data_IF_114677331160
#
_entry.id   IF_114677331160
#
_cell.length_a   1.000
_cell.length_b   1.000
_cell.length_c   1.000
_cell.angle_alpha   90.00
_cell.angle_beta   90.00
_cell.angle_gamma   90.00
#
_symmetry.space_group_name_H-M   'P 1'
#
loop_
_entity.id
_entity.type
_entity.pdbx_description
1 polymer ?
#
# COMPACT_ATOMS: atom_id res chain seq x y z
N UNK A 1 -9.64 -3.06 14.90
CA UNK A 1 -8.79 -1.98 15.31
C UNK A 1 -7.82 -1.69 16.21
N UNK A 2 -6.97 -1.00 16.02
CA UNK A 2 -5.14 -1.30 16.64
C UNK A 2 -5.95 -0.33 18.39
N UNK A 3 -5.35 -1.40 19.32
CA UNK A 3 -5.85 -0.95 20.38
C UNK A 3 -4.95 0.22 20.82
N UNK A 4 -4.28 1.06 19.95
CA UNK A 4 -3.33 2.34 20.48
C UNK A 4 -3.26 2.75 19.27
N UNK A 5 -3.94 3.65 18.57
CA UNK A 5 -3.84 4.15 17.53
C UNK A 5 -2.16 5.50 17.10
N UNK A 6 -2.24 5.68 18.46
CA UNK A 6 -1.66 6.93 18.73
C UNK A 6 0.77 6.31 18.25
N UNK A 7 0.67 4.89 18.78
CA UNK A 7 1.82 4.44 18.56
C UNK A 7 2.70 4.92 19.80
N UNK A 8 2.16 4.89 20.82
CA UNK A 8 2.62 5.99 22.11
C UNK A 8 3.89 5.14 22.87
N UNK A 9 4.23 3.67 22.21
CA UNK A 9 5.03 3.46 22.78
C UNK A 9 6.36 3.85 22.01
N UNK A 10 6.50 4.29 20.59
CA UNK A 10 8.25 5.21 19.83
C UNK A 10 8.22 6.02 20.57
N UNK A 11 9.05 6.32 21.91
CA UNK A 11 9.32 7.31 22.64
C UNK A 11 10.38 7.75 21.71
N UNK A 12 10.95 9.16 22.27
CA UNK A 12 12.04 10.13 21.78
C UNK A 12 11.78 10.72 20.20
N UNK A 13 10.73 11.05 19.93
CA UNK A 13 10.95 11.00 18.73
C UNK A 13 9.37 12.91 19.07
N UNK A 14 9.43 13.82 18.51
CA UNK A 14 8.51 14.60 18.47
C UNK A 14 6.82 14.57 18.09
N UNK A 15 7.42 13.52 16.32
CA UNK A 15 6.27 13.35 15.85
C UNK A 15 6.75 12.38 15.19
N UNK A 16 5.35 11.29 14.78
CA UNK A 16 5.43 9.49 14.73
C UNK A 16 4.65 9.71 13.35
N UNK A 17 4.91 9.75 11.80
CA UNK A 17 4.04 9.09 10.86
C UNK A 17 4.09 7.84 10.44
N UNK A 18 2.87 6.90 10.35
CA UNK A 18 3.00 5.68 9.83
C UNK A 18 3.07 5.61 8.24
N UNK A 19 3.75 5.34 7.55
CA UNK A 19 4.16 5.39 6.27
C UNK A 19 4.21 4.09 5.43
N UNK A 20 4.28 3.15 5.80
CA UNK A 20 3.79 1.81 5.94
C UNK A 20 3.28 -0.06 6.92
N UNK A 21 2.91 -0.20 6.29
CA UNK A 21 2.34 -1.61 6.38
C UNK A 21 2.97 -2.98 5.97
N UNK A 22 3.56 -3.58 6.70
CA UNK A 22 3.94 -4.88 5.84
C UNK A 22 3.57 -6.10 6.80
N UNK A 23 2.89 -6.96 7.10
CA UNK A 23 2.29 -8.04 7.68
C UNK A 23 2.45 -7.64 9.12
N UNK A 24 1.91 -6.70 9.44
CA UNK A 24 1.22 -6.10 10.97
C UNK A 24 2.67 -5.40 11.49
N UNK A 25 3.88 -5.22 10.45
CA UNK A 25 4.63 -4.66 11.07
C UNK A 25 4.98 -3.09 10.24
N UNK A 26 4.93 -1.98 10.62
CA UNK A 26 4.82 -0.67 10.38
C UNK A 26 6.11 -0.07 10.33
N UNK A 27 6.45 0.61 9.33
CA UNK A 27 7.53 1.59 8.83
C UNK A 27 6.79 3.36 9.15
N UNK A 28 7.64 3.94 10.16
CA UNK A 28 7.26 5.07 10.34
C UNK A 28 8.40 6.30 10.41
N UNK A 29 7.53 7.04 9.79
CA UNK A 29 8.95 8.60 9.76
C UNK A 29 8.33 9.96 11.19
N UNK A 30 9.98 9.55 11.31
CA UNK A 30 9.62 9.68 12.73
C UNK A 30 10.87 11.29 13.19
N UNK A 31 10.20 12.66 13.56
CA UNK A 31 11.26 13.49 13.45
C UNK A 31 11.97 13.44 14.82
N UNK A 32 12.54 14.72 14.94
CA UNK A 32 14.03 14.25 16.18
C UNK A 32 13.16 15.65 17.01
N UNK A 33 13.91 15.45 18.55
CA UNK A 33 13.52 16.48 18.82
C UNK A 33 14.20 17.77 18.89
N UNK A 34 15.41 18.10 18.36
CA UNK A 34 16.76 18.53 17.80
C UNK A 34 16.03 19.74 17.26
N UNK A 35 16.87 21.13 16.61
CA UNK A 35 16.47 22.04 16.04
C UNK A 35 17.01 21.48 14.94
N UNK A 36 17.68 20.96 14.58
CA UNK A 36 18.20 20.57 13.03
C UNK A 36 16.51 19.59 12.33
N UNK A 37 16.39 19.49 11.18
CA UNK A 37 15.65 19.05 10.37
C UNK A 37 16.24 17.30 10.31
N UNK A 38 16.30 17.01 11.58
CA UNK A 38 16.46 15.32 11.25
C UNK A 38 15.26 14.56 11.82
N UNK A 39 15.41 13.73 10.96
CA UNK A 39 14.54 12.38 11.28
C UNK A 39 14.90 10.88 11.50
N UNK A 40 14.65 10.05 12.04
CA UNK A 40 14.68 8.55 11.30
C UNK A 40 13.55 8.11 10.94
N UNK A 41 13.76 6.81 10.06
CA UNK A 41 12.94 5.78 9.98
C UNK A 41 13.18 4.91 11.30
N UNK A 42 11.72 4.71 11.72
CA UNK A 42 11.46 3.46 12.30
C UNK A 42 10.52 2.39 12.27
N UNK A 43 11.47 1.35 12.84
CA UNK A 43 10.61 0.13 12.15
C UNK A 43 10.12 -0.71 13.51
N UNK A 44 8.58 -0.74 13.67
CA UNK A 44 7.88 -1.21 14.91
C UNK A 44 7.23 -1.83 14.44
N UNK A 45 6.70 -2.92 16.09
CA UNK A 45 5.38 -3.89 15.95
C UNK A 45 4.56 -3.03 17.26
N UNK A 46 3.12 -2.59 16.30
CA UNK A 46 2.39 -2.46 17.74
C UNK A 46 1.66 -3.24 18.59
N UNK A 47 1.83 -4.38 17.77
CA UNK A 47 1.27 -5.51 18.47
C UNK A 47 1.65 -6.20 19.63
N UNK A 48 3.35 -5.95 20.05
CA UNK A 48 3.99 -6.26 20.58
C UNK A 48 4.62 -5.01 21.72
N UNK A 49 4.41 -3.52 20.96
CA UNK A 49 4.56 -2.56 21.72
C UNK A 49 6.49 -2.33 21.46
N UNK A 50 6.81 -2.93 20.25
CA UNK A 50 8.21 -2.95 20.60
C UNK A 50 9.04 -2.11 19.11
N UNK A 51 10.17 -1.12 18.88
CA UNK A 51 10.76 -0.73 18.04
C UNK A 51 11.82 -2.18 17.96
N UNK A 52 11.56 -1.89 16.85
CA UNK A 52 12.77 -3.51 15.81
C UNK A 52 14.07 -2.64 15.39
N UNK A 53 13.91 -1.62 14.65
CA UNK A 53 15.00 -0.74 14.45
C UNK A 53 14.58 0.84 14.18
N UNK A 54 16.03 1.65 14.37
CA UNK A 54 15.59 3.39 14.27
C UNK A 54 16.51 3.36 12.97
N UNK A 55 16.45 3.62 11.86
CA UNK A 55 17.09 3.94 11.22
C UNK A 55 17.54 5.16 10.73
N UNK A 56 18.55 5.96 9.99
CA UNK A 56 19.11 7.12 9.87
C UNK A 56 18.49 7.44 8.58
N UNK A 57 17.87 8.60 8.62
CA UNK A 57 17.59 8.48 6.81
C UNK A 57 18.37 9.31 5.82
N UNK A 58 18.71 8.45 4.78
CA UNK A 58 19.81 8.89 4.00
C UNK A 58 20.45 9.93 3.79
N UNK A 59 21.62 10.36 3.93
CA UNK A 59 22.01 11.83 3.52
C UNK A 59 21.97 12.42 2.54
N UNK A 60 21.44 13.89 2.43
CA UNK A 60 20.76 14.32 1.25
C UNK A 60 19.57 13.77 0.94
N UNK A 61 19.17 13.25 1.59
CA UNK A 61 17.54 12.33 1.51
C UNK A 61 16.63 12.81 2.40
N UNK A 62 16.06 14.32 2.33
CA UNK A 62 14.74 14.55 2.98
C UNK A 62 13.45 13.82 2.77
N UNK A 63 13.07 13.27 3.21
CA UNK A 63 11.58 12.88 2.89
C UNK A 63 10.96 14.27 2.28
N UNK A 64 11.14 14.36 0.88
CA UNK A 64 10.50 15.11 0.22
C UNK A 64 8.95 14.72 -0.22
N UNK A 65 7.70 15.31 -0.58
CA UNK A 65 6.58 14.85 -1.15
C UNK A 65 6.82 13.74 -2.07
N UNK A 66 8.25 13.79 -2.70
CA UNK A 66 8.43 12.89 -3.94
C UNK A 66 9.04 11.86 -3.38
N UNK A 67 9.71 11.60 -2.17
CA UNK A 67 10.23 10.20 -2.27
C UNK A 67 9.53 9.66 -1.59
N UNK A 68 9.04 7.72 -1.18
CA UNK A 68 8.22 7.00 -0.83
C UNK A 68 9.15 6.27 -0.23
N UNK A 69 8.63 5.57 0.82
CA UNK A 69 9.54 4.04 1.89
C UNK A 69 8.49 3.14 1.77
N UNK A 70 8.82 1.55 1.66
CA UNK A 70 8.07 0.69 1.82
C UNK A 70 8.87 -0.42 2.47
N UNK A 71 8.21 -0.46 3.48
CA UNK A 71 9.05 -2.32 4.49
C UNK A 71 8.45 -3.09 3.19
N UNK A 72 9.69 -3.95 3.45
CA UNK A 72 9.21 -5.64 3.06
C UNK A 72 9.09 -6.55 4.24
N UNK A 73 8.49 -6.95 5.02
CA UNK A 73 8.71 -7.98 6.08
C UNK A 73 7.80 -9.26 5.54
N UNK A 74 8.66 -10.70 5.60
CA UNK A 74 8.37 -12.03 5.67
C UNK A 74 7.77 -12.66 6.71
N UNK A 75 6.66 -13.02 7.40
CA UNK A 75 5.73 -13.37 9.09
C UNK A 75 7.09 -15.20 8.43
N UNK A 76 7.28 -15.61 7.76
CA UNK A 76 7.68 -16.79 7.95
C UNK A 76 9.39 -16.82 8.06
N UNK A 77 9.74 -15.67 7.89
CA UNK A 77 11.22 -15.38 8.07
C UNK A 77 11.36 -14.25 9.18
N UNK A 78 11.02 -14.45 10.36
CA UNK A 78 11.25 -13.16 11.32
C UNK A 78 11.91 -12.42 11.76
N UNK A 79 13.15 -12.87 11.43
CA UNK A 79 14.23 -12.01 11.59
C UNK A 79 14.62 -11.12 10.93
N UNK A 80 14.23 -10.75 9.21
CA UNK A 80 14.52 -10.05 8.19
C UNK A 80 13.72 -9.49 7.45
N UNK A 81 13.76 -8.05 7.85
CA UNK A 81 13.36 -7.20 7.03
C UNK A 81 14.24 -5.97 5.75
N UNK A 82 13.45 -5.82 4.71
CA UNK A 82 14.50 -4.99 4.37
C UNK A 82 13.41 -3.52 4.32
N UNK A 83 14.28 -2.35 4.13
CA UNK A 83 13.55 -1.43 3.53
C UNK A 83 13.98 -0.59 2.72
N UNK A 84 13.00 -0.43 1.76
CA UNK A 84 13.26 0.62 0.28
C UNK A 84 12.73 1.79 0.39
N UNK A 85 13.34 2.77 0.13
CA UNK A 85 13.18 4.17 -0.38
C UNK A 85 13.42 4.96 -1.58
N UNK A 86 12.25 5.26 -2.46
CA UNK A 86 12.52 5.51 -3.76
C UNK A 86 12.64 6.90 -3.91
N UNK A 87 13.95 7.19 -4.39
CA UNK A 87 14.46 8.67 -4.65
C UNK A 87 13.69 8.82 -5.61
N UNK A 88 12.60 9.98 -5.63
CA UNK A 88 12.13 10.47 -6.77
C UNK A 88 12.60 11.82 -7.54
N UNK A 89 12.47 12.34 -8.68
CA UNK A 89 12.44 13.29 -9.16
C UNK A 89 11.09 13.53 -10.39
N UNK A 90 10.71 14.51 -10.61
CA UNK A 90 9.35 14.89 -11.72
C UNK A 90 9.96 14.03 -13.35
N UNK A 91 10.95 13.70 -12.96
CA UNK A 91 11.59 12.32 -14.11
C UNK A 91 11.18 11.07 -13.85
N UNK A 92 11.32 10.62 -13.24
CA UNK A 92 10.10 9.37 -12.09
C UNK A 92 11.36 8.86 -11.21
N UNK A 93 11.54 7.57 -10.67
CA UNK A 93 12.34 7.06 -9.62
C UNK A 93 13.94 7.15 -10.35
N UNK A 94 14.52 8.03 -9.56
CA UNK A 94 16.42 7.90 -10.32
C UNK A 94 17.13 7.16 -9.17
N UNK A 95 16.95 6.58 -8.31
CA UNK A 95 17.57 5.72 -7.81
C UNK A 95 16.65 4.81 -6.44
N UNK A 96 17.28 3.50 -5.79
CA UNK A 96 16.30 3.30 -4.53
C UNK A 96 17.33 3.04 -3.34
N UNK A 97 17.40 3.46 -2.30
CA UNK A 97 17.90 3.42 -1.11
C UNK A 97 17.47 2.21 -0.27
N UNK A 98 18.33 0.80 -0.50
CA UNK A 98 17.91 -0.34 0.51
C UNK A 98 18.65 -0.28 1.75
N UNK A 99 17.68 -0.51 2.52
CA UNK A 99 18.36 -0.93 4.16
C UNK A 99 17.81 -2.30 3.99
N UNK A 100 18.90 -3.33 4.82
CA UNK A 100 18.83 -4.55 4.93
C UNK A 100 19.00 -4.82 6.24
N UNK A 101 18.17 -5.75 7.56
CA UNK A 101 18.08 -6.01 8.44
C UNK A 101 19.48 -6.89 8.30
N UNK A 102 19.68 -7.77 7.66
CA UNK A 102 20.70 -8.62 7.54
C UNK A 102 22.40 -8.09 7.47
N UNK A 103 22.70 -6.94 7.07
CA UNK A 103 23.59 -6.06 7.07
C UNK A 103 23.76 -5.14 7.98
N UNK A 104 22.77 -4.77 7.81
CA UNK A 104 22.66 -3.52 9.10
C UNK A 104 23.18 -2.10 8.46
N UNK A 105 23.12 -2.40 6.90
CA UNK A 105 23.69 -0.93 6.05
C UNK A 105 22.77 -0.99 4.89
N UNK A 106 22.53 0.63 4.43
CA UNK A 106 21.98 1.17 3.11
C UNK A 106 22.80 0.89 2.15
N UNK A 107 22.10 0.36 1.15
CA UNK A 107 23.07 0.69 -0.40
C UNK A 107 21.96 1.25 -1.27
N UNK A 108 23.11 2.16 -2.10
CA UNK A 108 21.80 2.68 -3.19
C UNK A 108 22.31 1.96 -4.60
N UNK A 109 20.80 1.79 -4.79
CA UNK A 109 20.89 1.02 -6.59
C UNK A 109 20.56 2.39 -7.14
N UNK A 110 20.75 2.28 -8.73
CA UNK A 110 20.65 3.17 -10.05
C UNK A 110 19.10 2.84 -10.48
N UNK A 111 18.31 3.83 -10.72
CA UNK A 111 17.05 2.64 -11.10
C UNK A 111 17.11 2.67 -12.81
N UNK A 112 16.72 1.30 -12.72
CA UNK A 112 16.35 1.10 -14.14
C UNK A 112 15.36 2.12 -15.01
N UNK A 113 14.54 2.52 -14.42
CA UNK A 113 13.23 3.19 -15.01
C UNK A 113 13.46 4.75 -15.02
N UNK A 114 14.73 4.88 -14.78
CA UNK A 114 14.77 6.34 -14.32
C UNK A 114 14.77 7.39 -15.64
N UNK A 115 14.32 7.06 -16.76
CA UNK A 115 13.71 7.89 -18.16
C UNK A 115 12.42 7.24 -18.29
N UNK A 116 11.42 6.51 -17.63
CA UNK A 116 10.10 6.05 -18.21
C UNK A 116 9.19 6.98 -17.05
N UNK A 117 9.64 8.23 -16.72
CA UNK A 117 8.57 8.73 -15.96
C UNK A 117 7.90 8.10 -15.15
N UNK A 118 8.58 6.70 -14.22
CA UNK A 118 7.87 6.23 -13.43
C UNK A 118 7.54 7.32 -12.04
N UNK A 119 6.05 7.58 -11.62
CA UNK A 119 6.52 7.81 -10.70
C UNK A 119 5.52 6.84 -9.52
N UNK A 120 5.90 6.63 -8.52
CA UNK A 120 5.30 6.07 -7.14
C UNK A 120 4.60 6.56 -6.16
N UNK A 121 3.73 6.90 -5.71
CA UNK A 121 2.90 8.16 -4.96
C UNK A 121 2.78 6.87 -3.56
N UNK A 122 2.63 8.05 -2.75
CA UNK A 122 2.24 7.60 -1.11
C UNK A 122 1.52 6.81 -1.11
N UNK A 123 0.28 7.02 -1.89
CA UNK A 123 -0.86 6.18 -2.01
C UNK A 123 -0.81 4.91 -2.96
N UNK A 124 0.04 4.82 -3.42
CA UNK A 124 0.48 3.82 -4.13
C UNK A 124 0.20 2.33 -3.70
N UNK A 125 -0.87 1.23 -3.79
CA UNK A 125 -0.63 0.22 -3.64
C UNK A 125 0.34 -0.71 -3.63
N UNK A 126 0.86 -1.65 -2.58
CA UNK A 126 2.33 -2.33 -2.48
C UNK A 126 2.18 -3.74 -1.73
N UNK A 127 2.28 -4.96 -2.07
CA UNK A 127 2.80 -6.05 -1.78
C UNK A 127 4.25 -6.87 -1.63
N UNK A 128 4.38 -6.90 -0.62
CA UNK A 128 6.02 -7.72 -0.36
C UNK A 128 5.27 -9.50 0.21
N UNK A 129 5.98 -10.53 -1.10
CA UNK A 129 5.58 -11.16 -1.28
C UNK A 129 6.36 -12.53 -2.22
N UNK A 130 6.84 -13.63 -2.52
CA UNK A 130 7.64 -14.17 -2.95
C UNK A 130 8.96 -14.17 -3.30
N UNK A 131 9.57 -13.14 -2.00
CA UNK A 131 10.83 -12.19 -1.87
C UNK A 131 10.94 -11.18 -2.59
N UNK A 132 9.75 -10.59 -3.82
CA UNK A 132 9.79 -9.34 -4.31
C UNK A 132 8.66 -8.30 -3.66
N UNK A 133 8.80 -7.28 -4.03
CA UNK A 133 8.36 -6.10 -3.81
C UNK A 133 7.41 -5.76 -4.69
N UNK A 134 6.00 -5.88 -4.53
CA UNK A 134 5.18 -5.66 -5.98
C UNK A 134 4.41 -3.89 -5.43
N UNK A 135 4.97 -3.53 -6.52
CA UNK A 135 4.07 -1.71 -6.63
C UNK A 135 3.41 -1.51 -7.68
N UNK A 136 2.29 -0.62 -7.32
CA UNK A 136 1.64 -0.15 -8.49
C UNK A 136 1.87 1.05 -8.80
N UNK A 137 2.00 1.41 -9.90
CA UNK A 137 2.55 2.74 -10.37
C UNK A 137 1.73 3.45 -11.35
N UNK A 138 1.57 4.49 -11.00
CA UNK A 138 1.24 5.63 -13.14
C UNK A 138 2.48 5.67 -13.58
N UNK A 139 1.78 5.64 -15.08
CA UNK A 139 2.52 6.67 -15.93
C UNK A 139 2.00 7.89 -15.81
N UNK A 140 3.08 9.15 -15.88
CA UNK A 140 2.46 10.21 -16.16
C UNK A 140 1.53 10.05 -17.58
N UNK A 141 0.58 11.08 -17.13
CA UNK A 141 -0.45 11.37 -19.04
C UNK A 141 -0.17 11.54 -20.01
N UNK A 142 -0.53 9.95 -20.69
CA UNK A 142 -0.31 10.37 -22.42
C UNK A 142 -1.49 11.10 -22.75
N UNK A 143 -1.12 12.23 -23.15
CA UNK A 143 -2.27 12.84 -23.90
C UNK A 143 -2.91 12.43 -25.10
N UNK A 144 -3.52 11.61 -25.11
CA UNK A 144 -4.54 10.95 -26.10
C UNK A 144 -5.75 11.47 -26.43
N UNK A 145 -5.29 12.31 -27.15
CA UNK A 145 -6.65 13.57 -27.66
C UNK A 145 -7.91 14.01 -26.74
N UNK A 146 -7.40 15.34 -26.74
CA UNK A 146 -8.88 15.98 -25.14
C UNK A 146 -8.81 14.86 -23.75
N UNK A 147 -8.43 13.98 -23.67
CA UNK A 147 -8.83 13.27 -22.14
C UNK A 147 -6.98 12.97 -21.95
N UNK A 148 -6.95 12.54 -21.01
CA UNK A 148 -5.98 12.82 -19.67
C UNK A 148 -5.89 10.69 -19.45
N UNK A 149 -5.34 10.21 -20.11
CA UNK A 149 -5.48 8.81 -20.00
C UNK A 149 -4.13 8.09 -19.13
N UNK A 150 -4.67 8.05 -17.87
CA UNK A 150 -3.15 7.42 -16.81
C UNK A 150 -3.33 6.30 -17.31
N UNK A 151 -1.67 5.52 -17.50
CA UNK A 151 -1.61 4.70 -17.18
C UNK A 151 -1.51 3.73 -16.33
N UNK A 152 -1.80 2.37 -15.88
CA UNK A 152 -1.63 1.96 -14.27
C UNK A 152 -0.66 0.63 -14.85
N UNK A 153 0.51 0.64 -14.18
CA UNK A 153 1.46 -1.06 -14.11
C UNK A 153 1.81 -1.42 -12.75
N UNK A 154 1.72 -2.55 -12.49
CA UNK A 154 2.61 -3.19 -11.46
C UNK A 154 4.04 -3.47 -11.68
N UNK A 155 4.30 -2.84 -10.91
CA UNK A 155 6.31 -3.32 -11.29
C UNK A 155 6.96 -4.08 -10.35
N UNK A 156 7.21 -5.07 -10.27
CA UNK A 156 8.22 -6.07 -9.19
C UNK A 156 9.86 -5.34 -8.65
N UNK A 157 9.98 -5.35 -7.69
CA UNK A 157 11.75 -4.92 -7.41
C UNK A 157 11.47 -6.87 -6.49
N UNK A 158 12.82 -7.63 -7.07
CA UNK A 158 13.10 -8.56 -6.23
C UNK A 158 14.19 -7.71 -5.39
N UNK A 159 14.24 -8.15 -4.69
CA UNK A 159 14.97 -7.81 -3.22
C UNK A 159 16.65 -8.20 -3.50
N UNK A 160 17.12 -9.49 -3.60
CA UNK A 160 17.81 -9.59 -4.06
C UNK A 160 18.55 -10.09 -5.04
N UNK A 161 17.77 -9.42 -6.44
CA UNK A 161 17.69 -9.73 -7.61
C UNK A 161 18.13 -7.77 -8.34
N UNK A 162 18.66 -7.46 -9.29
CA UNK A 162 18.21 -6.49 -9.84
C UNK A 162 17.46 -6.64 -11.11
N UNK A 163 16.52 -7.41 -10.98
CA UNK A 163 15.76 -8.17 -11.74
C UNK A 163 14.29 -6.74 -11.75
N UNK A 164 14.09 -6.23 -12.34
CA UNK A 164 12.42 -5.30 -12.77
C UNK A 164 11.56 -5.76 -14.00
N UNK A 165 10.57 -5.91 -13.40
CA UNK A 165 9.54 -6.79 -13.94
C UNK A 165 8.49 -5.40 -14.43
N UNK A 166 7.69 -5.05 -14.88
CA UNK A 166 6.33 -4.35 -15.44
C UNK A 166 5.02 -5.54 -15.79
N UNK A 167 4.34 -5.03 -15.34
CA UNK A 167 2.74 -5.46 -16.00
C UNK A 167 1.96 -4.77 -15.73
N UNK A 168 1.04 -4.44 -16.87
CA UNK A 168 0.04 -3.76 -17.26
C UNK A 168 -1.15 -3.94 -16.81
N UNK A 169 -1.46 -3.06 -15.73
CA UNK A 169 -2.64 -3.23 -14.32
C UNK A 169 -4.20 -3.15 -15.59
N UNK A 170 -5.04 -4.24 -15.21
CA UNK A 170 -6.17 -3.96 -15.73
C UNK A 170 -7.14 -3.01 -15.62
N UNK A 171 -7.00 -2.15 -14.75
CA UNK A 171 -7.64 -0.85 -14.59
C UNK A 171 -6.94 0.54 -14.69
N UNK A 172 -7.38 1.79 -14.99
CA UNK A 172 -6.55 2.62 -14.98
C UNK A 172 -6.98 3.68 -13.46
N UNK A 173 -7.92 3.38 -12.85
CA UNK A 173 -8.69 3.66 -11.88
C UNK A 173 -7.47 4.15 -10.77
N UNK A 174 -7.09 5.05 -9.91
CA UNK A 174 -6.34 5.55 -8.78
C UNK A 174 -6.99 4.77 -7.68
N UNK A 175 -8.37 4.76 -7.63
CA UNK A 175 -9.23 4.98 -6.47
C UNK A 175 -9.74 3.52 -6.28
N UNK A 176 -8.94 2.47 -5.81
CA UNK A 176 -8.32 1.30 -5.94
C UNK A 176 -7.91 0.65 -4.53
N UNK A 177 -8.22 -0.74 -4.28
CA UNK A 177 -7.16 -1.71 -3.27
C UNK A 177 -6.10 -2.29 -4.79
N UNK A 178 -5.09 -2.62 -4.07
CA UNK A 178 -4.04 -3.30 -4.88
C UNK A 178 -3.10 -4.52 -3.35
N UNK A 179 -3.81 -5.77 -3.39
CA UNK A 179 -3.37 -6.19 -2.38
C UNK A 179 -3.23 -8.05 -2.44
N UNK A 180 -2.87 -8.26 -1.41
CA UNK A 180 -2.79 -10.23 -1.96
C UNK A 180 -4.18 -10.79 -1.22
N UNK A 181 -4.48 -12.11 -1.79
CA UNK A 181 -5.24 -12.51 -0.50
C UNK A 181 -5.34 -14.39 -1.22
N UNK A 182 -5.22 -15.09 -0.41
CA UNK A 182 -4.56 -16.61 -0.33
C UNK A 182 -3.72 -16.58 -1.56
N UNK A 183 -2.56 -16.18 -1.30
CA UNK A 183 -1.19 -16.00 -2.52
C UNK A 183 -1.21 -15.77 -3.65
N UNK A 184 -2.37 -14.89 -4.17
CA UNK A 184 -3.22 -14.06 -5.43
C UNK A 184 -2.84 -12.57 -5.34
N UNK A 185 -2.12 -11.88 -6.15
CA UNK A 185 -2.20 -10.50 -6.19
C UNK A 185 -3.51 -10.41 -6.93
N UNK A 186 -4.82 -9.39 -6.14
CA UNK A 186 -5.72 -8.69 -6.64
C UNK A 186 -5.42 -7.30 -6.63
N UNK A 187 -6.16 -6.66 -6.99
CA UNK A 187 -6.81 -5.41 -7.49
C UNK A 187 -8.08 -5.32 -7.82
N UNK A 188 -8.61 -4.16 -7.69
CA UNK A 188 -10.24 -3.78 -7.49
C UNK A 188 -10.32 -2.64 -7.57
N UNK A 189 -11.43 -2.13 -8.28
CA UNK A 189 -12.06 -0.63 -7.83
C UNK A 189 -13.56 -0.86 -8.01
N UNK A 190 -13.92 0.68 -7.76
CA UNK A 190 -15.54 0.85 -7.95
C UNK A 190 -16.11 1.80 -8.69
N UNK A 191 -16.39 1.42 -9.83
CA UNK A 191 -16.93 2.56 -11.34
C UNK A 191 -18.17 2.52 -10.19
N UNK A 192 -17.98 4.49 -10.21
CA UNK A 192 -19.59 4.85 -9.40
C UNK A 192 -20.34 5.50 -10.14
N UNK A 193 -20.49 5.00 -11.61
CA UNK A 193 -21.11 5.38 -12.38
C UNK A 193 -22.42 4.60 -12.11
N UNK A 194 -23.68 4.93 -12.80
CA UNK A 194 -25.11 3.65 -13.12
C UNK A 194 -25.44 3.03 -11.76
N UNK A 195 -25.07 1.96 -11.95
CA UNK A 195 -25.17 1.21 -10.64
C UNK A 195 -24.14 1.06 -9.47
N UNK A 196 -23.16 1.83 -9.30
CA UNK A 196 -21.57 2.04 -8.45
C UNK A 196 -21.38 -0.17 -8.64
N UNK A 197 -20.33 -0.08 -9.79
CA UNK A 197 -19.99 -1.51 -9.67
C UNK A 197 -18.68 -1.83 -9.54
N UNK A 198 -18.85 -2.44 -8.17
CA UNK A 198 -17.62 -2.96 -7.82
C UNK A 198 -16.97 -4.20 -9.09
N UNK A 199 -15.32 -3.87 -9.31
CA UNK A 199 -14.86 -4.58 -10.37
C UNK A 199 -13.91 -5.52 -10.15
N UNK A 200 -13.11 -6.73 -9.87
CA UNK A 200 -12.11 -7.35 -9.23
C UNK A 200 -11.59 -8.04 -10.19
N UNK A 201 -10.02 -7.67 -10.20
CA UNK A 201 -9.19 -8.62 -10.68
C UNK A 201 -8.31 -9.63 -10.23
N UNK A 202 -7.80 -10.63 -10.75
CA UNK A 202 -6.39 -11.35 -10.18
C UNK A 202 -5.68 -11.51 -11.26
N UNK A 203 -4.39 -11.62 -11.03
CA UNK A 203 -3.36 -11.68 -11.75
C UNK A 203 -3.05 -13.87 -11.41
N UNK A 204 -3.57 -14.09 -12.60
CA UNK A 204 -3.30 -15.35 -12.86
C UNK A 204 -2.18 -16.30 -13.23
N UNK A 205 -1.25 -15.32 -13.73
CA UNK A 205 0.17 -15.97 -14.72
C UNK A 205 0.94 -14.56 -14.00
N UNK A 206 1.98 -14.75 -13.56
CA UNK A 206 3.00 -13.81 -13.08
C UNK A 206 3.47 -13.74 -14.49
N UNK A 207 3.74 -15.01 -15.51
CA UNK A 207 5.14 -14.79 -16.32
C UNK A 207 4.50 -14.63 -17.97
N UNK A 208 3.25 -14.37 -17.77
CA UNK A 208 2.40 -13.50 -19.43
C UNK A 208 2.26 -12.33 -18.26
N UNK A 209 1.51 -12.09 -17.11
CA UNK A 209 1.12 -10.73 -16.82
C UNK A 209 -0.33 -10.74 -17.01
N UNK A 210 -0.87 -11.95 -17.41
CA UNK A 210 -2.40 -11.68 -17.58
C UNK A 210 -3.39 -11.79 -16.34
N UNK A 211 -4.05 -10.35 -15.87
CA UNK A 211 -5.17 -10.23 -15.05
C UNK A 211 -6.10 -10.69 -16.34
N UNK A 212 -7.30 -11.14 -14.99
CA UNK A 212 -8.64 -12.06 -15.78
C UNK A 212 -9.41 -11.37 -14.68
N UNK A 213 -10.20 -10.68 -14.97
CA UNK A 213 -11.72 -10.06 -14.05
C UNK A 213 -12.71 -11.52 -13.85
N UNK A 214 -12.59 -11.23 -12.20
CA UNK A 214 -13.13 -12.21 -11.36
C UNK A 214 -14.55 -11.78 -11.05
N UNK A 215 -14.36 -10.52 -10.43
CA UNK A 215 -15.92 -10.61 -9.70
C UNK A 215 -16.18 -9.48 -10.33
N UNK A 216 -17.41 -8.77 -10.35
CA UNK A 216 -18.33 -7.76 -11.03
C UNK A 216 -19.67 -7.74 -9.86
N UNK A 217 -19.88 -7.13 -9.17
CA UNK A 217 -21.01 -6.49 -8.30
C UNK A 217 -20.87 -5.21 -8.03
N UNK A 218 -23.13 -4.88 -8.37
CA UNK A 218 -23.24 -3.77 -8.15
C UNK A 218 -23.60 -3.61 -6.48
N UNK A 219 -22.92 -2.18 -6.17
CA UNK A 219 -23.14 -1.91 -4.23
C UNK A 219 -24.50 -1.61 -4.37
N UNK A 220 -25.27 -0.69 -5.20
CA UNK A 220 -26.40 -0.28 -5.18
C UNK A 220 -27.50 -1.43 -5.09
N UNK A 221 -27.77 -2.64 -5.70
CA UNK A 221 -28.38 -3.54 -5.89
C UNK A 221 -28.15 -4.45 -4.22
N UNK A 222 -26.92 -4.81 -3.54
CA UNK A 222 -26.65 -5.31 -2.53
C UNK A 222 -27.36 -4.81 -1.48
N UNK A 223 -27.11 -2.87 -1.70
CA UNK A 223 -27.53 -2.19 -0.60
C UNK A 223 -29.54 -2.11 -0.61
N UNK A 224 -29.60 -2.86 -1.61
CA UNK A 224 -31.17 -2.70 -2.04
C UNK A 224 -31.63 -1.43 -2.46
N UNK A 225 -30.68 -0.30 -3.03
CA UNK A 225 -30.65 1.05 -3.04
C UNK A 225 -31.17 0.85 -4.72
N UNK A 226 -32.23 1.83 -4.83
CA UNK A 226 -33.10 1.86 -6.63
C UNK A 226 -32.18 3.01 -7.20
N UNK A 227 -31.74 3.62 -6.66
CA UNK A 227 -30.89 4.54 -7.51
C UNK A 227 -29.74 5.23 -6.67
N UNK A 228 -28.52 6.08 -7.19
CA UNK A 228 -27.71 6.70 -6.87
C UNK A 228 -28.38 7.59 -6.40
N UNK A 229 -27.77 8.10 -4.87
CA UNK A 229 -28.20 9.80 -4.03
C UNK A 229 -26.91 10.59 -4.64
N UNK A 230 -27.38 11.67 -4.57
CA UNK A 230 -26.34 12.95 -4.92
C UNK A 230 -25.29 12.72 -3.83
N UNK A 231 -24.23 12.82 -4.24
CA UNK A 231 -22.82 12.61 -3.19
C UNK A 231 -22.71 11.29 -2.97
N UNK A 232 -23.25 10.52 -3.29
CA UNK A 232 -22.60 8.92 -2.41
C UNK A 232 -21.48 8.38 -3.41
N UNK A 233 -20.43 7.66 -2.82
CA UNK A 233 -19.72 7.50 -3.59
C UNK A 233 -19.09 6.37 -2.96
N UNK A 234 -18.53 5.48 -4.01
CA UNK A 234 -17.90 3.94 -3.10
C UNK A 234 -16.31 4.00 -3.28
N UNK A 235 -16.00 3.59 -2.95
CA UNK A 235 -13.96 2.92 -2.84
C UNK A 235 -13.88 1.98 -1.57
N UNK A 236 -13.49 0.70 -3.18
CA UNK A 236 -12.87 0.22 -2.38
C UNK A 236 -11.30 -0.34 -2.00
N UNK A 237 -11.08 -0.67 -0.54
CA UNK A 237 -9.69 -0.11 0.15
C UNK A 237 -9.21 -0.51 0.46
N UNK A 238 -9.83 -1.87 0.63
CA UNK A 238 -8.39 -3.34 0.72
C UNK A 238 -9.01 -4.64 0.75
N UNK A 239 -8.69 -5.55 0.50
CA UNK A 239 -8.93 -7.51 0.73
C UNK A 239 -8.34 -7.79 2.15
N UNK A 240 -9.19 -8.76 2.09
CA UNK A 240 -8.34 -9.41 3.49
C UNK A 240 -7.40 -10.49 2.81
N UNK A 241 -6.40 -11.09 3.46
CA UNK A 241 -5.45 -11.68 3.14
C UNK A 241 -5.62 -13.12 3.01
N UNK A 242 -6.23 -13.54 4.14
CA UNK A 242 -7.13 -15.43 4.05
C UNK A 242 -8.12 -15.63 3.29
N UNK A 243 -9.09 -14.44 3.19
CA UNK A 243 -10.30 -14.82 3.13
C UNK A 243 -11.03 -13.35 1.68
N UNK A 244 -11.74 -14.32 0.47
CA UNK A 244 -12.20 -13.68 -0.38
C UNK A 244 -13.39 -12.50 -0.01
N UNK A 245 -12.91 -11.71 0.80
CA UNK A 245 -13.35 -10.19 1.57
C UNK A 245 -13.01 -9.26 0.90
N UNK A 246 -13.63 -8.36 0.45
CA UNK A 246 -13.33 -6.86 0.22
C UNK A 246 -13.92 -5.84 0.49
N UNK A 247 -12.94 -4.74 1.24
CA UNK A 247 -13.53 -3.44 2.00
C UNK A 247 -13.74 -2.33 1.44
N UNK A 248 -15.15 -2.24 1.45
CA UNK A 248 -15.53 -0.65 1.01
C UNK A 248 -15.87 -0.02 1.69
N UNK A 249 -15.59 1.53 1.40
CA UNK A 249 -15.96 2.67 2.15
C UNK A 249 -17.27 3.46 1.25
N UNK A 250 -18.28 4.10 1.85
CA UNK A 250 -18.99 4.57 1.61
C UNK A 250 -18.33 5.82 1.92
N UNK A 251 -18.15 6.50 0.79
CA UNK A 251 -17.35 8.57 1.08
C UNK A 251 -18.39 9.11 1.32
N UNK A 252 -20.09 9.33 1.09
CA UNK A 252 -21.02 9.88 1.45
C UNK A 252 -21.16 10.29 2.73
N UNK A 253 -22.48 10.91 3.48
CA UNK A 253 -22.50 11.31 4.90
C UNK A 253 -22.12 10.65 6.43
N UNK A 254 -22.75 9.69 5.97
CA UNK A 254 -22.90 8.35 7.06
C UNK A 254 -21.67 7.63 7.15
N UNK A 255 -20.44 7.84 5.94
CA UNK A 255 -19.09 6.88 6.13
C UNK A 255 -19.41 5.40 6.45
N UNK A 256 -19.85 4.86 6.20
CA UNK A 256 -19.99 3.57 6.19
C UNK A 256 -18.79 2.75 5.59
N UNK A 257 -18.27 1.92 6.52
CA UNK A 257 -17.35 0.73 6.11
C UNK A 257 -18.23 -1.13 5.99
N UNK A 258 -17.88 -1.33 5.01
CA UNK A 258 -18.72 -2.07 4.40
C UNK A 258 -17.92 -3.64 4.59
N UNK A 259 -18.12 -4.59 4.35
CA UNK A 259 -17.38 -6.33 3.62
C UNK A 259 -18.20 -6.74 3.00
N UNK A 260 -17.66 -6.85 1.29
CA UNK A 260 -18.07 -7.60 0.13
C UNK A 260 -17.78 -8.96 0.41
N UNK A 261 -18.45 -9.90 0.41
CA UNK A 261 -17.94 -11.60 0.48
C UNK A 261 -17.69 -12.10 -0.81
N UNK A 262 -16.72 -12.53 -1.74
CA UNK A 262 -16.74 -12.87 -2.92
C UNK A 262 -17.75 -13.79 -3.35
N UNK A 263 -17.38 -14.98 -2.17
CA UNK A 263 -17.94 -16.62 -1.98
C UNK A 263 -20.01 -16.80 -1.98
N UNK A 264 -19.94 -15.62 -1.29
CA UNK A 264 -21.31 -15.69 -1.05
C UNK A 264 -22.13 -14.82 -2.02
N UNK A 265 -21.74 -13.86 -2.35
CA UNK A 265 -21.92 -12.40 -2.96
C UNK A 265 -22.54 -11.41 -2.35
N UNK A 266 -22.49 -11.26 -0.66
CA UNK A 266 -23.25 -10.55 0.09
C UNK A 266 -22.37 -9.91 0.47
N UNK A 267 -22.98 -8.67 0.85
CA UNK A 267 -22.54 -6.97 1.39
C UNK A 267 -23.10 -6.67 2.98
N UNK A 268 -21.98 -6.67 3.77
CA UNK A 268 -22.30 -6.26 5.31
C UNK A 268 -21.88 -5.28 5.32
N UNK A 269 -22.50 -4.53 6.62
CA UNK A 269 -22.25 -3.00 7.32
C UNK A 269 -21.52 -3.77 8.73
N UNK A 270 -20.04 -3.39 8.48
CA UNK A 270 -18.95 -3.45 9.34
C UNK A 270 -18.56 -2.46 10.75
N UNK A 271 -19.17 -1.85 10.18
CA UNK A 271 -19.33 -0.30 11.43
C UNK A 271 -19.20 1.07 10.48
N UNK A 272 -20.20 2.18 11.33
CA UNK A 272 -19.96 3.97 10.98
C UNK A 272 -18.68 4.00 11.16
N UNK A 273 -18.20 5.10 10.62
CA UNK A 273 -17.13 5.75 10.98
C UNK A 273 -17.20 7.19 11.41
N UNK A 274 -18.70 7.39 11.38
CA UNK A 274 -18.73 8.68 11.84
C UNK A 274 -17.98 9.85 11.32
N UNK A 275 -17.84 11.39 11.33
CA UNK A 275 -16.78 11.81 11.42
C UNK A 275 -15.44 12.19 11.18
N UNK A 276 -14.93 10.71 11.21
CA UNK A 276 -13.80 10.13 11.24
C UNK A 276 -13.75 10.03 9.53
N UNK A 277 -13.43 10.93 8.59
CA UNK A 277 -13.19 11.06 7.84
C UNK A 277 -11.48 10.46 7.59
N UNK A 278 -11.62 9.36 7.27
CA UNK A 278 -10.11 8.77 6.75
C UNK A 278 -9.63 9.17 5.28
N UNK A 279 -8.67 9.69 5.08
CA UNK A 279 -7.97 10.01 4.24
C UNK A 279 -7.87 8.70 3.23
N UNK A 280 -7.27 7.61 4.03
CA UNK A 280 -6.55 6.41 3.87
C UNK A 280 -7.00 4.99 4.65
N UNK A 281 -7.40 3.83 3.92
CA UNK A 281 -7.52 3.02 5.09
C UNK A 281 -6.18 1.98 4.75
N UNK A 282 -5.37 2.10 5.44
CA UNK A 282 -4.54 0.94 5.99
C UNK A 282 -4.67 -0.56 6.61
N UNK A 283 -4.89 -1.53 5.79
CA UNK A 283 -5.00 -2.86 6.43
C UNK A 283 -3.96 -3.57 7.64
N UNK A 284 -4.20 -3.55 8.55
CA UNK A 284 -3.92 -4.09 9.84
C UNK A 284 -4.35 -5.57 10.26
N UNK A 285 -3.23 -6.58 9.92
CA UNK A 285 -3.22 -7.39 11.16
C UNK A 285 -2.03 -7.85 11.81
N UNK A 286 -2.17 -7.58 13.48
CA UNK A 286 -1.52 -7.94 14.27
C UNK A 286 -0.40 -9.22 14.03
N UNK A 287 0.60 -8.72 14.31
CA UNK A 287 1.89 -9.66 13.80
C UNK A 287 2.34 -9.98 15.20
N UNK A 288 2.52 -11.42 15.75
CA UNK A 288 3.00 -11.47 17.63
C UNK A 288 4.44 -12.06 17.06
N UNK A 289 4.96 -11.62 16.28
CA UNK A 289 6.24 -12.37 16.25
C UNK A 289 7.35 -11.48 17.07
N UNK A 290 8.41 -12.16 17.58
CA UNK A 290 9.40 -11.68 18.20
C UNK A 290 10.30 -10.88 17.65
N UNK A 291 11.13 -9.86 18.37
CA UNK A 291 11.94 -8.62 17.33
C UNK A 291 13.14 -9.58 16.66
N UNK A 292 13.44 -8.80 15.37
CA UNK A 292 14.67 -9.62 14.71
C UNK A 292 16.04 -9.65 15.73
N UNK A 293 16.67 -10.52 15.78
CA UNK A 293 18.34 -10.40 16.32
C UNK A 293 18.60 -9.19 15.82
N UNK A 294 19.97 -8.30 16.40
CA UNK A 294 20.68 -7.17 15.62
C UNK A 294 22.01 -8.03 15.14
N UNK A 295 22.35 -7.81 14.13
CA UNK A 295 23.40 -8.41 13.59
C UNK A 295 24.58 -8.10 14.21
N UNK A 296 25.94 -8.95 14.30
CA UNK A 296 26.84 -9.02 14.93
C UNK A 296 28.15 -8.51 14.45
#
# INVERSE_FOLDING_TARGET
MVDDPSLSFVRGYRHVTPIHCCSGILICYCWKFDMSDEADFVVCNPATKEIWAALPVPQNEMMTRLNTARLCFDPAIPCRFKVFVFVQSFAGVQRVEVYSSDTGQWTSVGSAWSSENLMIAEESGCVYFNGSLHLAVCHPVVKVVDWEVVIRSMVTFDTEGETWRRIRMPDTSNNGFFGLSQGRLYTGHVENEGRCRLLVWVLEDHASGLWTLKCTASILELLGSPCRAPNEFYQAVAIHPDCNLIFLEDAGQEALLMSYNMDTGKLDIVCSLGDRWAQRFHPYIPCFVEKPPVPQ
#
